data_IF_295044752938
#
_entry.id   IF_295044752938
#
_cell.length_a   1.000
_cell.length_b   1.000
_cell.length_c   1.000
_cell.angle_alpha   90.00
_cell.angle_beta   90.00
_cell.angle_gamma   90.00
#
_symmetry.space_group_name_H-M   'P 1'
#
loop_
_entity.id
_entity.type
_entity.pdbx_description
1 polymer ?
#
# COMPACT_ATOMS: atom_id res chain seq x y z
N UNK A 1 10.26 3.38 -1.95
CA UNK A 1 9.72 4.33 -0.56
C UNK A 1 9.99 3.66 0.77
N UNK A 2 10.17 4.12 1.73
CA UNK A 2 11.07 3.46 3.04
C UNK A 2 9.65 2.98 4.34
N UNK A 3 9.79 1.89 4.74
CA UNK A 3 8.36 1.98 6.03
C UNK A 3 8.08 3.04 6.86
N UNK A 4 9.29 3.78 6.93
CA UNK A 4 8.92 4.54 8.01
C UNK A 4 8.00 5.98 7.29
N UNK A 5 8.65 6.27 5.57
CA UNK A 5 7.87 7.27 5.26
C UNK A 5 6.41 6.82 4.63
N UNK A 6 6.39 5.57 4.66
CA UNK A 6 4.96 5.14 4.22
C UNK A 6 3.99 5.70 5.59
N UNK A 7 4.28 4.71 6.44
CA UNK A 7 3.68 5.06 7.83
C UNK A 7 3.59 6.71 8.09
N UNK A 8 4.19 7.27 7.87
CA UNK A 8 3.82 8.75 8.63
C UNK A 8 3.25 9.26 7.61
N UNK A 9 3.08 8.99 6.46
CA UNK A 9 2.02 9.49 5.00
C UNK A 9 0.60 9.30 5.22
N UNK A 10 0.59 7.82 6.07
CA UNK A 10 -0.61 6.63 5.86
C UNK A 10 -1.25 7.43 7.75
N UNK A 11 -0.47 7.80 8.29
CA UNK A 11 -0.43 8.64 10.05
C UNK A 11 -0.79 9.70 9.32
N UNK A 12 -0.43 10.70 8.63
CA UNK A 12 -0.88 11.89 8.46
C UNK A 12 -2.53 11.92 7.90
N UNK A 13 -2.66 10.71 6.93
CA UNK A 13 -4.29 10.63 6.21
C UNK A 13 -5.32 10.52 7.60
N UNK A 14 -4.49 9.35 8.62
CA UNK A 14 -6.09 9.07 9.28
C UNK A 14 -6.08 10.04 9.77
N UNK A 15 -5.02 11.52 10.77
CA UNK A 15 -6.04 12.34 11.15
C UNK A 15 -6.85 13.33 10.31
N UNK A 16 -7.06 13.06 9.45
CA UNK A 16 -7.52 13.95 8.76
C UNK A 16 -9.80 13.65 9.30
N UNK A 17 -10.84 14.74 9.00
CA UNK A 17 -11.64 14.58 9.01
C UNK A 17 -12.79 13.57 8.19
N UNK A 18 -11.97 12.56 7.72
CA UNK A 18 -12.44 11.18 6.45
C UNK A 18 -12.97 10.60 7.21
N UNK A 19 -14.62 10.27 7.03
CA UNK A 19 -15.35 8.88 7.56
C UNK A 19 -14.62 7.16 7.44
N UNK A 20 -13.61 7.30 5.94
CA UNK A 20 -13.31 6.16 5.75
C UNK A 20 -11.62 6.50 4.83
N UNK A 21 -10.75 5.51 5.51
CA UNK A 21 -9.39 5.87 4.66
C UNK A 21 -9.19 4.11 4.36
N UNK A 22 -8.57 4.51 3.14
CA UNK A 22 -7.88 3.20 2.05
C UNK A 22 -6.56 3.35 2.11
N UNK A 23 -5.57 2.08 2.06
CA UNK A 23 -4.68 1.61 2.51
C UNK A 23 -4.60 1.26 0.75
N UNK A 24 -3.72 0.81 -0.43
CA UNK A 24 -3.66 0.24 -1.18
C UNK A 24 -2.73 -0.83 -1.16
N UNK A 25 -3.31 -1.91 -1.59
CA UNK A 25 -2.50 -3.41 -1.61
C UNK A 25 -1.01 -3.12 -1.77
N UNK A 26 -0.31 -2.15 -2.92
CA UNK A 26 0.52 -2.28 -3.76
C UNK A 26 1.32 -1.26 -2.35
N UNK A 27 0.69 -0.54 -1.06
CA UNK A 27 2.25 -0.35 -0.40
C UNK A 27 2.27 -1.24 0.70
N UNK A 28 1.25 -1.95 0.81
CA UNK A 28 1.26 -3.24 1.59
C UNK A 28 2.21 -4.21 1.26
N UNK A 29 2.27 -4.17 0.20
CA UNK A 29 3.23 -5.53 -0.64
C UNK A 29 4.54 -4.31 -0.94
N UNK A 30 4.79 -3.35 -1.01
CA UNK A 30 5.42 -2.81 -1.53
C UNK A 30 6.14 -2.81 -2.76
N UNK A 31 5.05 -2.58 -3.54
CA UNK A 31 5.08 -2.77 -4.84
C UNK A 31 5.88 -0.98 -5.28
N UNK A 32 6.66 -1.36 -6.25
CA UNK A 32 7.30 -0.17 -6.87
C UNK A 32 7.03 0.37 -8.58
N UNK A 33 6.58 -0.48 -8.79
CA UNK A 33 5.16 -0.21 -10.14
C UNK A 33 4.30 0.11 -10.12
N UNK A 34 3.69 0.93 -11.03
CA UNK A 34 1.95 1.61 -11.11
C UNK A 34 1.35 0.55 -11.85
N UNK A 35 0.43 0.39 -11.39
CA UNK A 35 -0.85 -0.97 -12.09
C UNK A 35 -0.92 -0.14 -13.05
N UNK A 36 -0.87 1.06 -13.56
CA UNK A 36 -1.34 1.75 -14.76
C UNK A 36 -0.55 3.51 -15.10
N UNK A 37 -0.20 3.26 -16.37
CA UNK A 37 0.37 4.94 -16.72
C UNK A 37 -0.55 5.18 -17.57
N UNK A 38 -1.41 6.28 -17.64
CA UNK A 38 -2.45 6.82 -18.45
C UNK A 38 -1.47 7.63 -19.40
N UNK A 39 -2.13 7.69 -20.67
CA UNK A 39 -1.67 7.96 -22.03
C UNK A 39 -0.15 7.67 -22.30
N UNK A 40 0.38 6.71 -21.68
CA UNK A 40 1.41 5.55 -22.25
C UNK A 40 0.91 4.65 -22.85
N UNK A 41 1.48 4.39 -24.34
CA UNK A 41 1.30 3.40 -25.13
C UNK A 41 2.43 1.87 -24.77
N UNK A 42 3.39 2.24 -24.96
CA UNK A 42 4.43 1.66 -24.29
C UNK A 42 4.87 0.70 -23.06
N UNK A 43 3.79 1.64 -21.55
CA UNK A 43 4.20 0.64 -20.67
C UNK A 43 3.06 -0.17 -20.85
N UNK A 44 3.42 -1.77 -20.08
CA UNK A 44 2.34 -2.86 -19.51
C UNK A 44 1.38 -2.26 -18.40
N UNK A 45 0.14 -1.35 -18.99
CA UNK A 45 -0.52 -1.14 -17.82
C UNK A 45 -1.35 -2.02 -18.04
N UNK A 46 -2.38 -2.26 -17.16
CA UNK A 46 -3.12 -3.54 -16.63
C UNK A 46 -2.76 -5.01 -16.48
N UNK A 47 -1.39 -5.10 -16.50
CA UNK A 47 -0.41 -6.29 -16.70
C UNK A 47 0.36 -6.25 -15.21
N UNK A 48 0.69 -5.62 -14.90
CA UNK A 48 1.80 -5.75 -14.00
C UNK A 48 1.36 -6.56 -12.48
N UNK A 49 1.83 -7.38 -12.19
CA UNK A 49 1.44 -8.07 -10.68
C UNK A 49 1.81 -7.72 -9.47
N UNK A 50 0.80 -7.81 -8.71
CA UNK A 50 0.92 -7.19 -6.89
C UNK A 50 1.77 -8.41 -7.00
N UNK A 51 2.40 -7.54 -5.80
CA UNK A 51 3.54 -8.65 -5.08
C UNK A 51 5.13 -8.43 -5.27
N UNK A 52 5.45 -9.09 -4.42
CA UNK A 52 7.21 -9.67 -4.82
C UNK A 52 7.06 -10.93 -6.04
N UNK A 53 8.38 -10.63 -6.85
CA UNK A 53 7.93 -12.00 -7.61
C UNK A 53 7.74 -13.36 -7.25
N UNK A 54 6.95 -14.19 -7.72
CA UNK A 54 6.51 -15.78 -7.02
C UNK A 54 5.62 -15.72 -6.05
N UNK A 55 5.19 -14.58 -5.28
CA UNK A 55 4.62 -14.46 -3.95
C UNK A 55 3.32 -14.90 -4.22
N UNK A 56 2.69 -15.31 -3.27
CA UNK A 56 1.26 -15.93 -3.46
C UNK A 56 0.31 -15.02 -2.42
N UNK A 57 -0.90 -15.10 -2.52
CA UNK A 57 -1.76 -14.30 -1.05
C UNK A 57 -1.52 -15.16 -0.47
N UNK A 58 -1.42 -16.29 0.22
CA UNK A 58 -1.09 -16.53 1.46
C UNK A 58 0.33 -16.59 2.04
N UNK A 59 1.12 -15.64 1.00
CA UNK A 59 2.54 -15.13 1.65
C UNK A 59 2.49 -13.65 2.17
N UNK A 60 1.66 -13.09 1.49
CA UNK A 60 0.72 -11.49 1.48
C UNK A 60 0.69 -11.89 2.97
N UNK A 61 -0.32 -12.57 3.40
CA UNK A 61 -0.84 -12.61 5.01
C UNK A 61 -0.10 -12.19 6.23
N UNK A 62 1.01 -12.73 5.67
CA UNK A 62 2.67 -13.08 6.75
C UNK A 62 3.37 -12.11 6.96
N UNK A 63 3.18 -11.16 6.16
CA UNK A 63 3.85 -9.67 5.63
C UNK A 63 3.94 -8.87 7.28
N UNK A 64 4.72 -8.52 8.07
CA UNK A 64 4.76 -7.71 9.29
C UNK A 64 4.16 -6.20 9.03
N UNK A 65 4.23 -5.76 7.87
CA UNK A 65 3.43 -4.61 7.05
C UNK A 65 1.86 -4.29 7.64
N UNK A 66 1.16 -5.41 7.61
CA UNK A 66 -0.19 -5.73 7.64
C UNK A 66 -0.42 -4.88 9.20
N UNK A 67 -0.18 -6.10 10.20
CA UNK A 67 -0.62 -5.65 11.37
C UNK A 67 0.15 -3.93 11.44
N UNK A 68 1.51 -3.41 11.19
CA UNK A 68 2.28 -2.39 11.55
C UNK A 68 0.94 -1.28 10.74
N UNK A 69 0.45 -1.31 9.53
CA UNK A 69 -0.16 -0.55 8.90
C UNK A 69 -1.44 -0.37 9.86
N UNK A 70 -2.04 -1.24 9.90
CA UNK A 70 -3.49 -1.06 10.65
C UNK A 70 -3.19 -0.45 12.00
N UNK A 71 -2.39 -0.78 12.85
CA UNK A 71 -1.93 -0.13 14.04
C UNK A 71 -0.87 1.20 14.25
N UNK A 72 -0.59 1.80 12.98
CA UNK A 72 -0.47 3.04 13.02
C UNK A 72 -1.48 3.87 12.52
N UNK A 73 -2.79 3.31 11.69
CA UNK A 73 -3.47 4.04 11.60
C UNK A 73 -4.78 3.90 12.71
N UNK A 74 -4.86 2.96 13.05
CA UNK A 74 -5.94 2.76 14.59
C UNK A 74 -5.39 3.82 16.00
N UNK A 75 -3.96 4.31 15.70
CA UNK A 75 -3.27 4.89 17.30
C UNK A 75 -3.36 6.08 16.82
N UNK A 76 -4.05 6.66 15.58
CA UNK A 76 -4.32 7.92 15.14
C UNK A 76 -5.72 8.57 15.41
N UNK A 77 -6.96 7.59 15.58
CA UNK A 77 -8.42 7.78 15.66
C UNK A 77 -8.37 8.41 16.76
N UNK A 78 -8.56 9.50 17.17
CA UNK A 78 -8.92 10.29 18.53
C UNK A 78 -10.19 10.79 17.91
#
# INVERSE_FOLDING_TARGET
>A
MTDELCRAVYASVARTPSRILLISLEDLLGDLETPNVPGEHAYPSLRIKAGPPGSTWEDWTKLDRVPMMAQTINSEGT
#
